data_IF_729104052003
#
_entry.id   IF_729104052003
#
_cell.length_a   1.000
_cell.length_b   1.000
_cell.length_c   1.000
_cell.angle_alpha   90.00
_cell.angle_beta   90.00
_cell.angle_gamma   90.00
#
_symmetry.space_group_name_H-M   'P 1'
#
loop_
_entity.id
_entity.type
_entity.pdbx_description
1 polymer ?
#
# COMPACT_ATOMS: atom_id res chain seq x y z
N UNK A 1 -60.30 48.66 46.41
CA UNK A 1 -61.96 47.91 46.22
C UNK A 1 -61.34 47.04 44.88
N UNK A 2 -61.38 45.62 45.07
CA UNK A 2 -62.55 44.96 44.72
C UNK A 2 -63.09 44.88 43.60
N UNK A 3 -62.96 43.93 42.50
CA UNK A 3 -63.23 42.28 42.26
C UNK A 3 -62.61 41.60 41.25
N UNK A 4 -61.89 40.12 41.12
CA UNK A 4 -62.73 39.07 41.34
C UNK A 4 -62.30 38.20 39.69
N UNK A 5 -61.65 37.40 39.50
CA UNK A 5 -61.40 36.36 38.95
C UNK A 5 -62.88 35.42 38.26
N UNK A 6 -63.02 34.16 37.40
CA UNK A 6 -61.76 33.77 36.60
C UNK A 6 -62.02 33.23 35.20
N UNK A 7 -61.53 31.79 34.95
CA UNK A 7 -60.84 31.92 33.63
C UNK A 7 -61.88 30.88 32.49
N UNK A 8 -61.33 30.92 31.27
CA UNK A 8 -61.93 29.38 31.04
C UNK A 8 -61.12 29.30 29.69
N UNK A 9 -60.39 27.99 29.53
CA UNK A 9 -59.30 27.01 28.73
C UNK A 9 -59.94 27.14 27.11
N UNK A 10 -58.27 27.17 26.35
CA UNK A 10 -58.93 26.70 25.36
C UNK A 10 -57.68 25.85 24.53
N UNK A 11 -57.34 24.46 24.43
CA UNK A 11 -56.49 24.19 23.93
C UNK A 11 -55.93 23.86 22.81
N UNK A 12 -54.82 24.74 21.70
CA UNK A 12 -54.59 24.51 20.57
C UNK A 12 -53.48 22.97 20.63
N UNK A 13 -53.99 22.30 19.58
CA UNK A 13 -53.42 20.69 19.04
C UNK A 13 -51.90 20.72 18.85
N UNK A 14 -51.61 19.40 19.20
CA UNK A 14 -50.44 18.62 18.54
C UNK A 14 -50.21 19.31 17.44
N UNK A 15 -48.73 19.72 17.55
CA UNK A 15 -47.70 19.96 16.36
C UNK A 15 -47.13 18.41 16.16
N UNK A 16 -47.68 17.91 14.64
CA UNK A 16 -46.78 16.99 14.31
C UNK A 16 -45.80 16.92 14.07
N UNK A 17 -44.51 15.93 14.42
CA UNK A 17 -43.25 16.20 14.08
C UNK A 17 -42.83 16.29 12.58
N UNK A 18 -42.37 17.00 11.72
CA UNK A 18 -42.16 16.07 10.40
C UNK A 18 -40.60 15.53 10.80
N UNK A 19 -41.48 13.55 10.30
CA UNK A 19 -40.38 12.98 9.63
C UNK A 19 -39.59 13.05 8.96
N UNK A 20 -38.13 13.46 9.22
CA UNK A 20 -36.81 13.78 8.11
C UNK A 20 -36.67 12.40 7.66
N UNK A 21 -37.45 11.90 7.13
CA UNK A 21 -37.09 10.53 6.01
C UNK A 21 -36.35 10.93 5.25
N UNK A 22 -35.03 10.89 5.91
CA UNK A 22 -33.42 10.54 5.14
C UNK A 22 -33.62 9.61 4.29
N UNK A 23 -34.23 9.48 2.77
CA UNK A 23 -34.30 8.61 2.17
C UNK A 23 -32.64 8.19 1.78
N UNK A 24 -32.55 6.92 2.22
CA UNK A 24 -30.88 6.21 2.15
C UNK A 24 -30.77 5.80 1.03
N UNK A 25 -29.64 6.25 0.08
CA UNK A 25 -28.97 6.05 -1.13
C UNK A 25 -28.40 4.50 -0.83
N UNK A 26 -29.45 3.46 -1.20
CA UNK A 26 -28.27 1.66 -1.26
C UNK A 26 -27.98 2.15 -2.52
N UNK A 27 -26.97 1.46 -3.09
CA UNK A 27 -26.69 1.28 -3.92
C UNK A 27 -27.69 1.43 -5.34
N UNK A 28 -28.48 0.96 -5.37
CA UNK A 28 -30.21 0.80 -6.01
C UNK A 28 -30.79 2.43 -6.60
N UNK A 29 -30.35 3.35 -5.70
CA UNK A 29 -31.27 4.55 -5.62
C UNK A 29 -30.11 5.68 -6.74
N UNK A 30 -29.14 5.54 -6.63
CA UNK A 30 -28.10 6.41 -7.85
C UNK A 30 -28.38 6.66 -8.83
N UNK A 31 -28.88 7.99 -9.24
CA UNK A 31 -28.52 8.12 -10.90
C UNK A 31 -27.84 7.35 -11.62
N UNK A 32 -27.81 6.55 -12.59
CA UNK A 32 -26.86 5.88 -13.31
C UNK A 32 -25.51 6.42 -13.71
N UNK A 33 -25.25 7.51 -13.79
CA UNK A 33 -24.26 8.00 -14.20
C UNK A 33 -23.04 8.49 -12.58
N UNK A 34 -23.44 8.39 -11.59
CA UNK A 34 -23.23 8.28 -10.61
C UNK A 34 -22.30 6.78 -10.18
N UNK A 35 -21.46 6.95 -9.39
CA UNK A 35 -20.41 5.27 -8.60
C UNK A 35 -20.84 5.65 -7.16
N UNK A 36 -20.97 4.73 -6.56
CA UNK A 36 -20.82 4.55 -5.30
C UNK A 36 -19.58 4.55 -4.51
N UNK A 37 -19.45 5.80 -3.67
CA UNK A 37 -17.24 5.67 -3.37
C UNK A 37 -17.43 4.19 -1.82
N UNK A 38 -16.94 4.01 -1.40
CA UNK A 38 -16.24 2.79 0.02
C UNK A 38 -17.45 3.89 0.99
N UNK A 39 -17.75 3.06 2.29
CA UNK A 39 -18.54 3.63 3.35
C UNK A 39 -17.57 4.67 3.80
N UNK A 40 -17.71 6.15 4.43
CA UNK A 40 -16.67 6.55 5.08
C UNK A 40 -16.42 5.98 6.31
N UNK A 41 -17.69 5.00 7.25
CA UNK A 41 -16.49 4.40 8.14
C UNK A 41 -15.40 3.27 7.68
N UNK A 42 -14.99 3.06 6.56
CA UNK A 42 -13.94 2.04 6.15
C UNK A 42 -12.45 2.91 6.26
N UNK A 43 -12.54 4.33 6.62
CA UNK A 43 -11.66 5.52 6.25
C UNK A 43 -11.25 6.34 7.81
N UNK A 44 -12.53 5.27 8.86
CA UNK A 44 -11.88 5.63 10.50
C UNK A 44 -12.02 4.45 11.35
N UNK A 45 -12.69 3.08 10.80
CA UNK A 45 -12.76 1.97 11.56
C UNK A 45 -11.91 1.44 11.77
N UNK A 46 -11.15 1.55 13.22
CA UNK A 46 -9.86 0.33 13.72
C UNK A 46 -10.17 -0.79 13.23
N UNK A 47 -11.33 -1.19 13.38
CA UNK A 47 -11.98 -2.66 12.93
C UNK A 47 -11.53 -3.27 11.40
N UNK A 48 -12.01 -2.50 10.45
CA UNK A 48 -11.54 -2.00 8.80
C UNK A 48 -9.73 -2.17 8.53
N UNK A 49 -9.32 -1.29 9.17
CA UNK A 49 -7.97 -0.80 9.21
C UNK A 49 -6.89 -2.32 9.72
N UNK A 50 -7.49 -2.67 10.80
CA UNK A 50 -7.12 -3.98 11.12
C UNK A 50 -7.61 -5.70 9.95
N UNK A 51 -8.33 -5.40 9.28
CA UNK A 51 -9.04 -5.96 8.27
C UNK A 51 -7.72 -5.82 7.41
N UNK A 52 -7.65 -4.23 7.28
CA UNK A 52 -6.53 -3.69 5.85
C UNK A 52 -4.99 -4.43 5.91
N UNK A 53 -4.72 -4.10 7.29
CA UNK A 53 -3.66 -4.48 7.55
C UNK A 53 -3.18 -6.25 7.32
N UNK A 54 -4.08 -6.80 7.33
CA UNK A 54 -4.09 -8.43 7.44
C UNK A 54 -4.48 -8.78 6.06
N UNK A 55 -5.60 -8.45 5.19
CA UNK A 55 -5.81 -8.74 4.00
C UNK A 55 -5.42 -8.31 2.79
N UNK A 56 -5.15 -7.10 3.18
CA UNK A 56 -3.69 -6.13 2.04
C UNK A 56 -1.84 -5.90 2.33
N UNK A 57 -1.79 -5.77 3.63
CA UNK A 57 -0.85 -5.13 3.80
C UNK A 57 0.11 -6.50 4.14
N UNK A 58 -0.03 -7.19 4.71
CA UNK A 58 0.37 -8.44 4.88
C UNK A 58 0.49 -9.84 3.44
N UNK A 59 -0.71 -9.23 2.88
CA UNK A 59 -0.50 -10.34 2.03
C UNK A 59 -0.50 -10.14 0.43
N UNK A 60 0.26 -8.67 0.27
CA UNK A 60 0.49 -8.43 -0.78
C UNK A 60 2.06 -7.95 -0.89
N UNK A 61 2.87 -7.80 -2.07
CA UNK A 61 4.23 -7.08 -2.32
C UNK A 61 3.97 -5.65 -1.86
N UNK A 62 4.96 -5.28 -0.70
CA UNK A 62 4.86 -3.80 -0.05
C UNK A 62 6.51 -3.32 -0.19
N UNK A 63 6.64 -2.00 -0.92
CA UNK A 63 7.56 -1.56 -1.05
C UNK A 63 8.25 -1.15 0.22
N UNK A 64 9.32 -1.04 0.74
CA UNK A 64 9.72 -1.02 1.97
C UNK A 64 11.10 0.32 1.90
N UNK A 65 12.15 -0.19 0.94
CA UNK A 65 13.39 1.05 1.18
C UNK A 65 14.19 0.99 -0.52
N UNK A 66 14.59 2.12 -0.95
CA UNK A 66 15.91 2.08 -1.87
C UNK A 66 16.75 0.96 -1.86
N UNK A 67 17.20 0.24 -2.45
CA UNK A 67 18.00 -0.69 -2.03
C UNK A 67 19.89 -0.48 -1.79
N UNK A 68 19.88 1.33 -2.37
CA UNK A 68 21.00 1.60 -1.90
C UNK A 68 21.14 2.41 -0.87
N UNK A 69 19.78 2.61 0.27
CA UNK A 69 19.45 2.87 1.61
C UNK A 69 20.38 1.55 2.30
N UNK A 70 20.63 0.93 1.36
CA UNK A 70 21.42 -0.42 2.15
C UNK A 70 22.92 -0.48 1.39
N UNK A 71 24.06 0.13 1.66
CA UNK A 71 25.13 0.38 0.86
C UNK A 71 26.26 -0.82 1.12
N UNK A 72 26.15 -1.72 2.15
CA UNK A 72 27.19 -2.54 2.25
C UNK A 72 26.11 -4.08 3.16
N UNK A 73 27.50 -4.88 3.36
CA UNK A 73 26.86 -5.92 3.77
C UNK A 73 26.77 -5.64 5.41
N UNK A 74 26.05 -6.25 6.19
CA UNK A 74 25.30 -5.50 7.71
C UNK A 74 24.63 -4.97 7.69
N UNK A 75 24.00 -3.51 6.54
CA UNK A 75 23.42 -2.36 5.95
C UNK A 75 21.95 -3.02 7.04
N UNK A 76 21.49 -2.38 7.25
CA UNK A 76 19.75 -2.93 7.91
C UNK A 76 19.14 -1.31 7.46
N UNK A 77 17.73 -1.94 7.34
CA UNK A 77 16.65 -1.06 7.68
C UNK A 77 15.59 -1.76 8.31
N UNK A 78 14.97 -1.02 9.20
CA UNK A 78 13.50 -1.37 9.36
C UNK A 78 12.26 -0.95 9.33
N UNK A 79 11.23 -1.74 8.88
CA UNK A 79 10.05 -1.29 8.55
C UNK A 79 8.63 -1.54 8.89
N UNK A 80 7.57 -1.33 8.68
CA UNK A 80 6.43 -1.65 9.62
C UNK A 80 5.78 -2.34 7.98
N UNK A 81 4.91 -3.24 7.57
CA UNK A 81 4.65 -3.97 6.85
C UNK A 81 2.77 -4.62 7.76
N UNK A 82 1.32 -3.79 7.36
CA UNK A 82 0.72 -4.00 8.58
C UNK A 82 0.99 -4.12 9.61
N UNK A 83 0.63 -5.25 10.55
CA UNK A 83 1.38 -5.19 11.96
C UNK A 83 2.03 -5.73 12.90
N UNK A 84 3.64 -6.33 11.61
CA UNK A 84 4.66 -6.76 11.60
C UNK A 84 5.17 -5.96 11.47
N UNK A 85 6.89 -5.95 12.42
CA UNK A 85 8.00 -5.26 12.04
C UNK A 85 9.03 -6.27 11.27
N UNK A 86 9.45 -5.79 10.12
CA UNK A 86 10.30 -6.46 9.05
C UNK A 86 11.38 -5.56 9.13
N UNK A 87 12.64 -6.51 9.23
CA UNK A 87 14.34 -6.46 9.16
C UNK A 87 14.22 -7.03 7.65
N UNK A 88 15.13 -5.67 7.36
CA UNK A 88 15.70 -5.93 5.97
C UNK A 88 17.16 -5.50 5.85
N UNK A 89 18.05 -6.21 5.79
CA UNK A 89 19.46 -6.34 5.83
C UNK A 89 20.16 -7.10 4.40
N UNK A 90 21.61 -6.21 4.16
CA UNK A 90 22.45 -6.68 3.21
C UNK A 90 23.25 -7.51 3.43
N UNK A 91 23.42 -9.17 2.92
CA UNK A 91 24.06 -10.01 3.65
C UNK A 91 25.60 -9.73 2.37
N UNK A 92 26.07 -11.27 3.07
CA UNK A 92 28.10 -10.61 3.09
C UNK A 92 28.10 -11.40 1.47
N UNK A 93 27.55 -11.54 0.71
CA UNK A 93 27.07 -11.80 -0.82
C UNK A 93 26.40 -10.10 -1.70
N UNK A 94 26.10 -9.57 -1.00
CA UNK A 94 25.54 -8.40 -1.67
C UNK A 94 24.03 -8.97 -1.34
N UNK A 95 23.33 -10.24 -1.30
CA UNK A 95 22.12 -9.70 -1.70
C UNK A 95 21.33 -9.61 -0.34
N UNK A 96 19.92 -8.46 -0.55
CA UNK A 96 19.38 -8.29 -0.18
C UNK A 96 18.40 -9.41 0.48
N UNK A 97 17.93 -9.53 2.07
CA UNK A 97 17.38 -10.56 2.70
C UNK A 97 16.29 -9.18 3.04
N UNK A 98 14.70 -10.34 3.77
CA UNK A 98 14.22 -9.59 4.64
C UNK A 98 13.71 -11.14 5.88
N UNK A 99 13.43 -10.35 6.59
CA UNK A 99 13.03 -11.02 8.40
C UNK A 99 12.34 -10.05 9.08
N UNK A 100 11.07 -11.20 9.91
CA UNK A 100 10.37 -10.77 10.89
C UNK A 100 11.70 -10.30 11.88
N UNK A 101 11.34 -9.05 12.30
CA UNK A 101 12.17 -8.14 13.12
C UNK A 101 12.26 -8.80 14.60
N UNK A 102 11.81 -10.15 14.89
CA UNK A 102 11.55 -10.90 16.13
C UNK A 102 12.58 -11.87 16.41
N UNK A 103 13.24 -11.91 17.74
CA UNK A 103 13.98 -12.95 18.06
C UNK A 103 13.24 -14.05 18.44
N UNK A 104 13.94 -15.14 18.17
CA UNK A 104 12.77 -16.56 17.97
C UNK A 104 13.24 -17.06 19.75
N UNK A 105 13.77 -16.34 20.74
CA UNK A 105 14.13 -16.82 21.58
C UNK A 105 12.32 -16.31 22.93
N UNK A 106 12.43 -14.84 22.81
CA UNK A 106 11.45 -14.59 23.95
C UNK A 106 10.81 -12.98 23.30
N UNK A 107 10.38 -13.17 21.76
CA UNK A 107 9.85 -12.03 20.92
C UNK A 107 10.55 -10.61 20.76
N UNK A 108 11.87 -10.34 21.59
CA UNK A 108 12.27 -8.93 21.89
C UNK A 108 12.81 -8.77 19.86
N UNK A 109 12.51 -7.43 19.81
CA UNK A 109 12.89 -6.65 18.45
C UNK A 109 14.95 -7.10 18.51
N UNK A 110 15.00 -6.84 17.41
CA UNK A 110 16.50 -7.20 17.53
C UNK A 110 16.96 -6.14 17.01
N UNK A 111 16.64 -5.07 15.78
CA UNK A 111 16.68 -3.82 15.64
C UNK A 111 15.70 -2.90 16.11
N UNK A 112 15.92 -1.83 16.87
CA UNK A 112 14.98 -0.85 17.32
C UNK A 112 15.28 0.57 16.30
N UNK A 113 16.33 0.62 15.37
CA UNK A 113 16.57 1.94 14.90
C UNK A 113 15.91 1.70 13.68
N UNK A 114 15.27 2.71 12.76
CA UNK A 114 15.13 2.84 11.75
C UNK A 114 15.96 1.84 10.68
N UNK A 115 17.57 2.48 10.45
CA UNK A 115 18.15 1.89 10.22
C UNK A 115 19.67 1.36 10.88
N UNK A 116 20.38 1.42 10.47
CA UNK A 116 22.06 1.08 10.72
C UNK A 116 22.86 -0.04 10.05
N UNK A 117 24.19 -0.28 10.89
CA UNK A 117 25.04 -1.33 10.14
C UNK A 117 25.38 -2.17 11.62
N UNK A 118 25.31 -3.54 11.54
CA UNK A 118 25.69 -4.13 11.90
C UNK A 118 27.34 -4.94 11.82
N UNK A 119 27.71 -5.36 12.33
CA UNK A 119 29.02 -5.79 11.98
C UNK A 119 29.09 -7.55 11.46
N UNK A 120 29.38 -8.65 11.89
CA UNK A 120 29.23 -9.55 11.00
C UNK A 120 27.79 -10.34 11.61
N UNK A 121 26.69 -9.88 12.17
CA UNK A 121 25.26 -10.62 12.81
C UNK A 121 24.55 -10.05 13.30
N UNK A 122 23.22 -10.01 13.05
CA UNK A 122 22.42 -10.01 14.26
C UNK A 122 22.03 -9.78 15.46
N UNK A 123 22.37 -9.20 16.64
CA UNK A 123 22.80 -9.58 18.14
C UNK A 123 21.39 -9.39 19.34
N UNK A 124 20.65 -10.42 19.12
CA UNK A 124 19.47 -9.64 20.09
C UNK A 124 20.10 -9.21 21.84
N UNK A 125 19.79 -7.88 21.96
CA UNK A 125 20.10 -7.12 22.70
C UNK A 125 19.35 -7.39 24.05
N UNK A 126 18.53 -8.23 24.18
CA UNK A 126 17.63 -8.95 25.65
C UNK A 126 18.61 -10.05 26.14
N UNK A 127 18.82 -11.09 25.11
CA UNK A 127 19.78 -12.43 25.81
C UNK A 127 20.78 -12.82 24.73
N UNK A 128 21.53 -12.03 23.84
CA UNK A 128 22.70 -12.17 23.02
C UNK A 128 22.34 -13.60 22.25
N UNK A 129 21.40 -13.52 21.67
CA UNK A 129 20.63 -14.95 20.56
C UNK A 129 21.81 -14.32 19.03
N UNK A 130 22.21 -14.94 18.63
CA UNK A 130 22.91 -14.04 17.72
C UNK A 130 22.83 -14.67 16.45
N UNK A 131 22.18 -14.12 14.93
CA UNK A 131 21.56 -14.64 13.90
C UNK A 131 22.72 -14.09 12.89
N UNK A 132 23.16 -14.66 11.86
CA UNK A 132 24.13 -14.67 10.85
C UNK A 132 23.49 -13.54 9.98
N UNK A 133 23.74 -12.58 9.16
CA UNK A 133 23.11 -11.91 7.85
C UNK A 133 21.92 -12.33 7.20
N UNK A 134 22.13 -13.87 7.18
CA UNK A 134 21.21 -14.57 6.05
C UNK A 134 19.87 -15.26 7.58
N UNK A 135 19.93 -15.35 8.58
CA UNK A 135 18.65 -14.96 9.38
C UNK A 135 19.13 -16.72 10.16
N UNK A 136 20.54 -17.32 10.16
CA UNK A 136 20.65 -18.90 10.65
C UNK A 136 20.69 -18.18 12.68
N UNK A 137 20.75 -19.43 13.07
CA UNK A 137 21.32 -19.20 14.83
C UNK A 137 22.69 -19.31 14.71
N UNK A 138 23.39 -18.46 15.01
CA UNK A 138 24.67 -18.69 15.11
C UNK A 138 25.30 -18.63 16.30
N UNK A 139 25.09 -18.12 17.21
CA UNK A 139 25.20 -18.20 18.99
C UNK A 139 24.00 -17.91 19.86
N UNK A 140 24.30 -18.20 21.10
CA UNK A 140 23.61 -18.35 22.30
C UNK A 140 24.32 -18.46 23.59
N UNK A 141 23.89 -18.18 24.55
CA UNK A 141 24.70 -18.22 25.80
C UNK A 141 24.03 -19.44 26.09
N UNK A 142 25.25 -20.38 26.64
CA UNK A 142 25.56 -21.80 26.88
C UNK A 142 24.82 -22.84 25.45
N UNK A 143 24.51 -22.48 24.48
CA UNK A 143 24.05 -23.21 23.42
C UNK A 143 24.93 -24.61 22.85
N UNK A 144 26.06 -24.26 23.00
CA UNK A 144 27.17 -26.05 23.49
C UNK A 144 26.59 -26.48 23.73
N UNK A 145 26.14 -26.51 25.78
CA UNK A 145 25.75 -27.18 26.48
C UNK A 145 24.09 -27.93 25.95
N UNK A 146 23.57 -27.25 25.03
CA UNK A 146 22.37 -27.86 25.06
C UNK A 146 22.42 -28.45 23.48
N UNK A 147 22.82 -29.53 23.11
CA UNK A 147 23.35 -30.11 21.43
C UNK A 147 21.81 -30.38 20.99
N UNK A 148 20.73 -30.22 21.68
CA UNK A 148 19.76 -31.08 21.44
C UNK A 148 18.70 -30.42 20.64
N UNK A 149 19.57 -28.51 20.83
CA UNK A 149 19.04 -27.64 20.29
C UNK A 149 19.15 -27.07 18.64
N UNK A 150 17.46 -26.97 17.80
CA UNK A 150 17.40 -27.11 16.46
C UNK A 150 18.05 -25.38 15.93
N UNK A 151 19.29 -25.52 15.65
CA UNK A 151 19.35 -24.04 15.01
C UNK A 151 18.82 -23.75 13.91
N UNK A 152 18.69 -24.57 12.71
CA UNK A 152 17.68 -23.93 12.01
C UNK A 152 16.95 -24.00 11.98
N UNK A 153 15.55 -24.57 12.96
CA UNK A 153 13.95 -24.64 13.05
C UNK A 153 14.17 -23.00 14.44
N UNK A 154 14.97 -22.77 14.76
CA UNK A 154 15.28 -21.66 15.70
C UNK A 154 15.97 -20.27 15.07
N UNK A 155 16.30 -20.30 13.78
CA UNK A 155 16.16 -19.41 12.62
C UNK A 155 15.85 -18.08 12.23
N UNK A 156 15.85 -17.40 12.15
CA UNK A 156 15.01 -15.45 12.03
C UNK A 156 14.34 -16.34 10.99
N UNK A 157 12.79 -16.05 11.42
CA UNK A 157 11.37 -16.15 10.19
C UNK A 157 11.77 -15.34 8.52
N UNK A 158 11.69 -15.79 7.56
CA UNK A 158 12.37 -15.38 6.57
C UNK A 158 10.72 -14.39 5.86
N UNK A 159 11.13 -13.78 5.20
CA UNK A 159 10.02 -12.72 4.22
C UNK A 159 10.33 -12.53 2.99
N UNK A 160 9.45 -13.27 2.53
CA UNK A 160 9.44 -13.24 0.65
C UNK A 160 10.59 -11.56 0.46
N UNK A 161 11.53 -11.55 -0.69
CA UNK A 161 11.93 -10.48 -1.28
C UNK A 161 11.69 -10.32 -2.62
N UNK A 162 12.13 -9.28 -3.59
CA UNK A 162 12.40 -8.77 -4.27
C UNK A 162 12.78 -7.45 -4.77
N UNK A 163 13.87 -7.23 -5.62
CA UNK A 163 14.66 -5.72 -6.09
C UNK A 163 13.49 -5.42 -7.17
N UNK A 164 13.47 -4.50 -7.37
CA UNK A 164 12.38 -3.50 -8.64
C UNK A 164 12.78 -2.10 -8.52
N UNK A 165 13.22 -1.62 -9.34
CA UNK A 165 13.16 -0.39 -9.57
C UNK A 165 14.02 0.33 -9.11
N UNK A 166 15.23 -0.74 -8.51
CA UNK A 166 15.82 -0.29 -7.60
C UNK A 166 15.17 -0.19 -6.15
N UNK A 167 14.53 -0.55 -5.66
CA UNK A 167 13.76 -0.65 -4.71
C UNK A 167 13.61 -2.55 -3.91
N UNK A 168 13.27 -2.76 -2.87
CA UNK A 168 13.34 -3.49 -2.00
C UNK A 168 11.77 -3.47 -1.83
N UNK A 169 11.03 -4.98 -2.40
CA UNK A 169 9.64 -5.61 -1.97
C UNK A 169 9.66 -5.98 -1.26
N UNK A 170 8.95 -6.16 -0.41
CA UNK A 170 8.67 -7.75 0.60
C UNK A 170 7.26 -7.79 0.59
N UNK A 171 6.87 -9.38 0.65
CA UNK A 171 5.43 -10.34 1.02
C UNK A 171 5.63 -10.38 2.03
N UNK A 172 4.60 -10.80 3.01
CA UNK A 172 4.82 -11.50 4.20
C UNK A 172 3.78 -12.61 4.61
N UNK A 173 2.98 -12.63 3.12
CA UNK A 173 2.11 -14.44 2.62
C UNK A 173 3.35 -15.65 2.60
N UNK A 174 2.48 -16.38 3.20
CA UNK A 174 3.21 -17.92 3.36
C UNK A 174 3.78 -18.46 1.92
N UNK A 175 2.85 -18.10 0.85
CA UNK A 175 2.79 -18.17 -0.44
C UNK A 175 2.19 -16.51 -1.12
N UNK A 176 3.51 -15.90 -1.77
CA UNK A 176 2.86 -14.76 -2.13
C UNK A 176 2.52 -14.45 -3.16
N UNK A 177 1.40 -13.61 -3.60
CA UNK A 177 1.10 -13.31 -4.89
C UNK A 177 2.14 -13.05 -6.35
N UNK A 178 1.74 -13.42 -7.40
CA UNK A 178 3.58 -13.45 -8.40
C UNK A 178 3.34 -11.94 -8.56
N UNK A 179 4.20 -11.77 -8.36
CA UNK A 179 4.87 -10.07 -8.67
C UNK A 179 4.65 -9.90 -9.92
N UNK A 180 4.79 -10.53 -11.03
CA UNK A 180 4.22 -10.28 -12.59
C UNK A 180 2.93 -10.16 -12.35
N UNK A 181 1.79 -10.50 -11.62
CA UNK A 181 0.45 -10.03 -12.22
C UNK A 181 0.29 -8.95 -10.93
N UNK A 182 0.64 -8.66 -9.94
CA UNK A 182 -0.03 -7.70 -9.00
C UNK A 182 0.95 -6.57 -9.27
N UNK A 183 2.34 -6.70 -9.46
CA UNK A 183 3.46 -5.63 -9.52
C UNK A 183 3.20 -4.65 -11.25
N UNK A 184 3.60 -6.10 -11.64
CA UNK A 184 4.08 -6.01 -12.88
C UNK A 184 2.61 -5.60 -13.81
N UNK A 185 1.85 -6.28 -13.64
CA UNK A 185 0.36 -5.89 -14.02
C UNK A 185 -0.42 -4.74 -13.80
N UNK A 186 0.15 -3.56 -12.57
CA UNK A 186 -0.39 -2.36 -12.84
C UNK A 186 0.27 -1.86 -13.75
N UNK A 187 1.84 -1.85 -13.97
CA UNK A 187 2.27 -1.04 -14.82
C UNK A 187 1.82 -1.20 -16.13
N UNK A 188 1.15 -2.77 -16.52
CA UNK A 188 0.88 -2.92 -18.03
C UNK A 188 -0.66 -2.35 -17.96
N UNK A 189 -1.42 -2.48 -17.19
CA UNK A 189 -2.83 -1.66 -17.39
C UNK A 189 -2.93 -0.54 -17.42
N UNK A 190 -1.18 0.34 -16.98
CA UNK A 190 -1.55 1.54 -16.92
C UNK A 190 -0.62 2.14 -18.28
N UNK A 191 0.56 1.44 -18.84
CA UNK A 191 1.22 1.89 -19.82
C UNK A 191 0.60 0.59 -21.03
N UNK A 192 0.42 -0.01 -20.87
CA UNK A 192 0.13 -1.43 -22.19
C UNK A 192 1.39 -2.17 -22.22
N UNK A 193 2.20 -1.55 -21.81
CA UNK A 193 3.45 -2.68 -21.76
C UNK A 193 4.06 -2.61 -20.56
N UNK A 194 4.62 -3.65 -19.75
CA UNK A 194 5.50 -3.40 -18.68
C UNK A 194 7.25 -3.33 -18.61
N UNK A 195 7.37 -2.92 -19.89
CA UNK A 195 8.61 -2.69 -20.47
C UNK A 195 8.65 -0.78 -20.99
N UNK A 196 7.89 -0.49 -20.94
CA UNK A 196 7.79 0.74 -21.33
C UNK A 196 8.37 1.34 -19.76
N UNK A 197 8.35 1.03 -18.47
CA UNK A 197 9.11 1.73 -17.59
C UNK A 197 10.31 1.57 -17.29
N UNK A 198 11.07 0.31 -18.08
CA UNK A 198 12.46 0.19 -18.17
C UNK A 198 13.03 1.13 -18.69
N UNK A 199 12.28 1.54 -19.55
CA UNK A 199 13.12 2.80 -20.58
C UNK A 199 13.48 4.01 -19.36
N UNK A 200 12.91 4.41 -18.51
CA UNK A 200 13.60 5.50 -17.98
C UNK A 200 14.33 4.95 -16.54
N UNK A 201 15.41 3.35 -16.90
CA UNK A 201 16.09 3.25 -15.64
C UNK A 201 16.31 3.36 -14.39
N UNK A 202 15.19 3.32 -13.78
CA UNK A 202 14.72 3.85 -13.15
C UNK A 202 15.87 3.21 -11.07
N UNK A 203 16.30 1.71 -11.45
CA UNK A 203 17.00 1.23 -10.53
C UNK A 203 18.70 1.78 -11.06
N UNK A 204 19.26 2.54 -12.28
CA UNK A 204 20.32 3.18 -12.08
C UNK A 204 20.29 4.68 -11.59
N UNK A 205 19.17 5.07 -11.29
CA UNK A 205 19.04 6.31 -11.08
C UNK A 205 19.36 6.70 -9.75
N UNK A 206 20.22 7.94 -9.36
CA UNK A 206 20.22 8.25 -8.21
C UNK A 206 19.20 9.60 -7.55
N UNK A 207 19.17 9.32 -6.17
CA UNK A 207 18.54 9.69 -5.02
C UNK A 207 19.02 11.29 -5.00
N UNK A 208 18.09 12.03 -5.71
CA UNK A 208 18.81 13.63 -5.49
C UNK A 208 17.51 14.26 -4.09
N UNK A 209 16.32 14.04 -4.19
CA UNK A 209 15.64 14.38 -2.79
C UNK A 209 15.03 13.47 -2.18
N UNK A 210 14.85 13.10 -0.92
CA UNK A 210 13.71 12.15 -0.03
C UNK A 210 13.05 13.34 0.59
N UNK A 211 11.86 14.04 0.49
CA UNK A 211 10.95 14.02 1.37
C UNK A 211 9.95 13.25 2.21
N UNK A 212 9.59 13.42 3.30
CA UNK A 212 8.85 12.77 4.15
C UNK A 212 7.83 13.68 4.73
N UNK A 213 6.56 13.26 4.04
CA UNK A 213 5.20 13.74 5.04
C UNK A 213 4.63 12.86 5.63
N UNK A 214 4.11 13.48 6.90
CA UNK A 214 2.69 13.04 7.84
C UNK A 214 1.55 13.50 8.02
N UNK A 215 0.67 12.16 6.62
CA UNK A 215 -0.28 12.73 6.71
C UNK A 215 -1.73 12.61 7.60
N UNK A 216 -2.00 13.41 8.26
CA UNK A 216 -3.34 12.78 8.81
C UNK A 216 -4.65 12.81 8.01
N UNK A 217 -4.61 11.43 7.21
CA UNK A 217 -5.60 10.92 6.22
C UNK A 217 -5.46 9.49 6.11
N UNK A 218 -6.22 8.51 6.38
CA UNK A 218 -6.47 7.25 5.13
C UNK A 218 -5.59 7.31 4.45
N UNK A 219 -5.03 6.31 4.19
CA UNK A 219 -4.00 5.55 2.76
C UNK A 219 -4.87 5.66 1.70
N UNK A 220 -6.16 5.12 1.99
CA UNK A 220 -7.38 5.23 0.26
C UNK A 220 -7.33 6.06 0.66
N UNK A 221 -7.70 7.42 0.91
CA UNK A 221 -7.71 8.64 0.36
C UNK A 221 -6.67 9.33 -0.30
N UNK A 222 -5.80 8.60 0.05
CA UNK A 222 -4.62 9.33 -0.84
C UNK A 222 -4.37 8.40 -2.02
N UNK A 223 -4.54 7.49 -2.21
CA UNK A 223 -4.60 7.03 -3.09
C UNK A 223 -6.17 7.48 -4.24
N UNK A 224 -7.09 7.84 -4.13
CA UNK A 224 -8.02 8.04 -4.46
C UNK A 224 -7.54 9.81 -5.07
N UNK A 225 -7.15 10.21 -4.18
CA UNK A 225 -6.90 11.77 -4.80
C UNK A 225 -5.93 11.63 -5.79
N UNK A 226 -4.65 10.17 -5.63
CA UNK A 226 -3.50 10.26 -6.42
C UNK A 226 -4.08 10.00 -7.85
N UNK A 227 -5.32 9.12 -7.95
CA UNK A 227 -5.87 8.90 -9.26
C UNK A 227 -7.20 9.19 -10.42
N UNK A 228 -7.00 10.20 -9.93
CA UNK A 228 -7.90 11.44 -10.78
C UNK A 228 -7.47 12.65 -10.77
N UNK A 229 -7.98 13.44 -11.85
CA UNK A 229 -7.41 15.11 -11.79
C UNK A 229 -8.93 15.99 -11.88
N UNK A 230 -9.79 15.77 -11.37
CA UNK A 230 -10.73 15.94 -11.14
C UNK A 230 -10.65 17.68 -10.29
N UNK A 231 -10.18 17.37 -9.13
CA UNK A 231 -9.65 18.78 -8.46
C UNK A 231 -8.09 19.56 -8.91
N UNK A 232 -7.54 18.85 -9.70
CA UNK A 232 -6.45 19.59 -10.38
C UNK A 232 -6.85 21.30 -10.98
N UNK A 233 -7.66 21.40 -11.58
CA UNK A 233 -7.84 22.95 -11.96
C UNK A 233 -8.42 23.48 -10.52
N UNK A 234 -8.52 23.24 -9.74
CA UNK A 234 -8.76 23.87 -8.55
C UNK A 234 -7.64 24.17 -7.74
N UNK A 235 -7.28 23.31 -7.48
CA UNK A 235 -5.84 23.05 -5.94
C UNK A 235 -4.72 22.89 -6.77
N UNK A 236 -4.89 22.78 -8.13
CA UNK A 236 -3.30 22.87 -8.61
C UNK A 236 -2.39 23.68 -9.31
N UNK A 237 -2.36 25.24 -9.41
CA UNK A 237 -2.33 26.02 -10.28
C UNK A 237 -1.16 25.36 -11.23
N UNK A 238 -0.46 25.44 -10.42
CA UNK A 238 1.61 25.38 -11.32
C UNK A 238 1.36 24.30 -12.18
N UNK A 239 0.81 22.79 -11.70
CA UNK A 239 0.75 21.75 -12.43
C UNK A 239 0.10 21.49 -13.63
N UNK A 240 -0.96 22.26 -13.81
CA UNK A 240 -2.03 22.87 -14.55
C UNK A 240 -1.69 23.66 -15.61
N UNK A 241 -0.34 24.58 -15.41
CA UNK A 241 -0.03 25.21 -16.00
C UNK A 241 1.44 24.28 -17.17
N UNK A 242 1.79 23.29 -16.12
CA UNK A 242 3.07 22.61 -17.02
C UNK A 242 2.07 21.65 -17.47
N UNK A 243 0.99 20.91 -17.72
CA UNK A 243 0.14 20.14 -18.07
C UNK A 243 -1.05 20.48 -18.36
N UNK A 244 -1.63 21.24 -19.28
CA UNK A 244 -2.63 21.70 -19.52
C UNK A 244 -4.37 20.59 -19.43
N UNK A 245 -3.87 19.56 -19.75
CA UNK A 245 -4.91 18.54 -19.95
C UNK A 245 -5.43 18.27 -18.66
N UNK A 246 -4.69 18.31 -17.42
CA UNK A 246 -5.14 18.13 -16.35
C UNK A 246 -5.98 19.31 -15.51
N UNK A 247 -5.96 20.46 -16.08
CA UNK A 247 -6.93 21.72 -16.40
C UNK A 247 -8.46 21.15 -16.53
N UNK A 248 -8.66 20.14 -17.83
CA UNK A 248 -9.84 19.57 -18.21
C UNK A 248 -10.32 18.21 -16.91
N UNK A 249 -9.95 18.03 -16.14
CA UNK A 249 -10.38 17.06 -15.07
C UNK A 249 -9.92 15.35 -15.39
N UNK A 250 -9.35 15.58 -16.62
CA UNK A 250 -8.84 14.03 -17.33
C UNK A 250 -7.84 13.86 -16.58
N UNK A 251 -7.49 12.95 -16.00
CA UNK A 251 -6.28 12.20 -15.23
C UNK A 251 -5.08 11.61 -16.19
N UNK A 252 -3.75 11.96 -16.22
CA UNK A 252 -3.49 10.74 -17.55
C UNK A 252 -3.59 9.14 -17.31
N UNK A 253 -4.23 9.23 -16.55
CA UNK A 253 -4.50 7.44 -16.08
C UNK A 253 -5.77 7.06 -17.31
N UNK A 254 -6.44 8.39 -17.85
CA UNK A 254 -7.66 8.11 -18.79
C UNK A 254 -7.63 6.81 -19.44
N UNK A 255 -6.63 7.21 -20.42
CA UNK A 255 -6.51 5.80 -21.53
C UNK A 255 -5.27 5.03 -20.57
N UNK A 256 -4.86 3.54 -21.37
CA UNK A 256 -3.65 2.69 -21.19
C UNK A 256 -2.60 3.69 -22.47
N UNK A 257 -1.62 3.72 -22.00
CA UNK A 257 -0.12 4.08 -22.43
C UNK A 257 -0.51 5.56 -22.44
N UNK A 258 -1.60 6.05 -22.52
CA UNK A 258 -1.54 7.64 -22.22
C UNK A 258 -0.74 8.53 -21.14
N UNK A 259 0.19 9.47 -21.68
CA UNK A 259 0.92 10.45 -21.08
C UNK A 259 0.55 12.31 -21.15
N UNK A 260 0.24 12.67 -20.16
CA UNK A 260 0.04 14.28 -20.57
C UNK A 260 1.09 14.73 -20.78
N UNK A 261 0.46 15.70 -21.92
CA UNK A 261 1.85 16.14 -22.63
C UNK A 261 2.02 17.92 -21.76
N UNK A 262 3.61 18.10 -21.76
CA UNK A 262 3.67 19.36 -21.58
C UNK A 262 3.34 20.22 -22.65
N UNK A 263 2.69 21.86 -22.13
CA UNK A 263 2.56 22.78 -22.54
C UNK A 263 3.60 23.40 -23.20
N UNK A 264 3.29 23.48 -25.00
CA UNK A 264 3.69 24.47 -25.48
C UNK A 264 4.97 25.44 -25.48
N UNK A 265 4.83 25.93 -24.48
CA UNK A 265 5.72 26.81 -24.11
C UNK A 265 6.64 26.07 -23.00
N UNK A 266 6.21 24.76 -21.95
CA UNK A 266 6.57 24.56 -20.80
C UNK A 266 8.36 23.50 -21.56
N UNK A 267 9.01 23.93 -21.10
CA UNK A 267 10.65 23.29 -21.58
C UNK A 267 10.83 22.00 -20.59
N UNK A 268 10.70 22.41 -19.56
CA UNK A 268 10.45 20.78 -18.44
C UNK A 268 9.45 20.69 -17.46
N UNK A 269 9.67 19.54 -16.49
CA UNK A 269 8.95 19.26 -15.24
C UNK A 269 9.28 20.23 -14.23
N UNK A 270 8.72 21.57 -14.21
CA UNK A 270 9.16 22.58 -12.77
C UNK A 270 8.11 23.76 -12.86
N UNK A 271 8.44 24.44 -11.53
CA UNK A 271 7.43 24.55 -10.88
C UNK A 271 6.89 25.83 -11.70
N UNK A 272 7.72 26.53 -12.65
CA UNK A 272 7.68 27.58 -13.79
C UNK A 272 7.40 27.09 -15.03
N UNK A 273 7.87 25.68 -15.06
CA UNK A 273 7.67 25.70 -17.16
C UNK A 273 9.07 25.64 -17.60
N UNK A 274 10.31 26.29 -16.70
CA UNK A 274 11.86 26.26 -17.39
C UNK A 274 12.55 24.99 -17.64
N UNK A 275 13.20 24.80 -18.52
CA UNK A 275 14.15 24.05 -18.64
C UNK A 275 14.39 22.75 -17.26
N UNK A 276 14.36 21.63 -17.36
CA UNK A 276 14.70 20.68 -16.71
C UNK A 276 15.83 19.82 -16.32
N UNK A 277 16.41 19.48 -15.81
CA UNK A 277 17.80 18.70 -16.09
C UNK A 277 18.29 17.95 -17.03
N UNK A 278 19.29 16.73 -17.08
CA UNK A 278 19.37 16.12 -18.07
C UNK A 278 18.57 14.64 -18.43
N UNK A 279 17.60 15.15 -19.66
CA UNK A 279 17.32 13.54 -20.50
C UNK A 279 17.45 12.61 -19.86
N UNK A 280 16.90 11.89 -19.34
CA UNK A 280 17.13 10.21 -19.65
C UNK A 280 17.00 9.37 -20.99
N UNK A 281 18.57 8.95 -21.49
CA UNK A 281 19.18 8.90 -22.44
C UNK A 281 18.00 7.55 -23.50
N UNK A 282 17.41 6.94 -22.45
CA UNK A 282 17.05 5.68 -22.85
C UNK A 282 15.41 5.90 -23.66
N UNK A 283 15.07 6.58 -22.98
CA UNK A 283 13.00 7.46 -23.32
C UNK A 283 12.77 7.41 -24.62
N UNK A 284 11.89 6.83 -25.63
CA UNK A 284 11.29 6.72 -26.76
C UNK A 284 10.72 7.95 -26.86
N UNK A 285 11.07 8.67 -28.04
CA UNK A 285 10.30 10.12 -28.86
C UNK A 285 8.71 9.62 -27.56
N UNK A 286 7.85 8.79 -27.66
CA UNK A 286 6.70 9.19 -27.33
C UNK A 286 6.47 9.53 -25.61
N UNK A 287 7.85 9.00 -25.26
CA UNK A 287 7.78 9.29 -23.61
C UNK A 287 8.35 10.82 -23.37
N UNK A 288 8.61 11.78 -24.69
CA UNK A 288 9.70 12.59 -24.19
C UNK A 288 8.53 13.71 -24.29
N UNK A 289 9.14 14.62 -23.46
CA UNK A 289 8.14 16.23 -23.34
C UNK A 289 6.48 15.01 -22.47
N UNK A 290 6.51 13.91 -21.73
CA UNK A 290 4.55 13.58 -21.04
C UNK A 290 5.47 13.29 -20.06
N UNK A 291 4.03 13.79 -19.25
CA UNK A 291 4.06 13.25 -17.67
C UNK A 291 3.33 11.32 -17.97
N UNK A 292 3.80 10.03 -17.09
CA UNK A 292 2.85 9.30 -16.84
C UNK A 292 2.91 8.88 -15.59
N UNK A 293 2.02 8.29 -15.26
CA UNK A 293 1.46 8.14 -13.40
C UNK A 293 1.35 6.88 -13.46
N UNK A 294 1.76 6.26 -12.68
CA UNK A 294 1.39 4.60 -12.28
C UNK A 294 1.04 4.89 -10.67
N UNK A 295 0.11 3.74 -10.58
CA UNK A 295 -0.91 3.25 -8.89
C UNK A 295 -0.42 2.01 -9.10
N UNK A 296 0.70 1.74 -8.18
CA UNK A 296 0.50 0.07 -7.72
C UNK A 296 0.49 -0.32 -6.42
N UNK A 297 -0.76 -1.28 -5.96
CA UNK A 297 -1.31 -1.12 -5.19
C UNK A 297 -0.72 -2.20 -4.21
N UNK A 298 -0.67 -2.09 -3.41
CA UNK A 298 -1.78 -0.67 -2.42
C UNK A 298 -0.92 0.42 -2.20
N UNK A 299 0.40 0.60 -2.42
CA UNK A 299 0.77 2.03 -1.94
C UNK A 299 2.44 2.54 -2.46
N UNK A 300 2.16 2.29 -3.68
CA UNK A 300 3.62 3.15 -4.46
C UNK A 300 2.27 3.73 -5.42
N UNK A 301 3.54 5.15 -5.61
CA UNK A 301 2.82 5.56 -6.82
C UNK A 301 4.34 6.46 -7.97
N UNK A 302 4.03 6.00 -9.04
CA UNK A 302 5.62 6.35 -9.65
C UNK A 302 5.02 7.22 -10.89
N UNK A 303 5.79 8.40 -10.68
CA UNK A 303 5.58 9.66 -11.83
C UNK A 303 6.63 9.64 -12.61
N UNK A 304 6.46 9.42 -13.71
CA UNK A 304 7.82 9.47 -15.16
C UNK A 304 7.58 10.70 -16.05
N UNK A 305 8.36 11.33 -15.84
CA UNK A 305 9.10 12.58 -16.53
C UNK A 305 10.29 12.39 -17.29
N UNK A 306 10.44 13.27 -18.29
CA UNK A 306 11.73 12.82 -19.48
C UNK A 306 13.06 13.01 -18.83
N UNK A 307 13.42 14.04 -17.22
CA UNK A 307 14.81 14.15 -16.22
C UNK A 307 14.75 13.50 -15.36
N UNK A 308 13.09 13.34 -14.70
CA UNK A 308 14.09 12.37 -13.60
C UNK A 308 12.46 11.45 -12.99
N UNK A 309 12.67 10.99 -12.35
CA UNK A 309 11.50 9.94 -11.67
C UNK A 309 10.84 10.27 -10.16
N UNK A 310 9.97 10.75 -10.28
CA UNK A 310 8.89 10.76 -8.56
C UNK A 310 8.63 9.69 -7.95
N UNK A 311 9.04 8.44 -6.95
CA UNK A 311 8.56 7.32 -6.90
C UNK A 311 7.78 7.72 -4.96
N UNK A 312 6.75 7.41 -4.60
CA UNK A 312 6.16 7.74 -3.42
C UNK A 312 5.89 6.88 -3.17
N UNK A 313 6.27 6.55 -1.50
CA UNK A 313 5.85 5.23 -0.32
C UNK A 313 4.99 5.24 0.30
N UNK A 314 3.54 4.57 0.17
CA UNK A 314 2.81 5.00 1.54
C UNK A 314 2.97 4.22 2.65
N UNK A 315 2.90 4.19 3.90
CA UNK A 315 3.14 3.56 5.28
C UNK A 315 1.85 4.10 6.03
N UNK A 316 0.92 3.32 5.43
CA UNK A 316 -0.30 2.94 6.98
C UNK A 316 0.17 3.45 8.16
N UNK A 317 -0.30 3.96 9.23
CA UNK A 317 -0.11 3.76 10.61
C UNK A 317 -0.85 3.65 11.31
N UNK A 318 -2.04 4.13 11.22
CA UNK A 318 -3.27 4.27 11.49
C UNK A 318 -4.70 4.42 10.97
N UNK A 319 -5.57 4.18 11.39
CA UNK A 319 -6.96 4.36 9.92
C UNK A 319 -6.80 5.95 9.73
N UNK A 320 -6.69 6.57 10.40
CA UNK A 320 -6.21 8.28 9.85
C UNK A 320 -5.06 8.53 9.60
N UNK A 321 -3.86 8.56 9.60
CA UNK A 321 -2.73 8.37 9.97
C UNK A 321 -1.82 7.58 8.90
N UNK A 322 -1.41 8.41 8.05
CA UNK A 322 0.00 7.71 6.84
C UNK A 322 0.90 8.75 6.75
N UNK A 323 2.12 7.71 6.91
CA UNK A 323 3.66 8.63 6.09
C UNK A 323 3.81 8.30 4.85
N UNK A 324 4.18 9.17 4.07
CA UNK A 324 4.25 9.21 2.89
C UNK A 324 5.74 9.32 2.58
N UNK A 325 6.74 8.85 1.59
CA UNK A 325 8.25 8.97 1.42
C UNK A 325 8.19 9.52 0.34
N UNK A 326 8.40 10.25 -0.53
CA UNK A 326 8.77 11.15 -1.87
C UNK A 326 10.17 11.00 -2.12
N UNK A 327 10.20 10.28 -3.25
CA UNK A 327 11.32 10.29 -3.77
C UNK A 327 11.63 10.58 -5.26
N UNK A 328 12.62 11.84 -5.17
CA UNK A 328 13.14 12.40 -6.64
C UNK A 328 14.40 11.68 -7.16
N UNK A 329 14.43 11.07 -8.24
CA UNK A 329 15.42 10.19 -9.14
C UNK A 329 16.37 10.71 -10.08
N UNK A 330 17.79 11.04 -9.85
CA UNK A 330 17.95 11.34 -11.18
C UNK A 330 19.32 10.83 -11.42
N UNK A 331 19.70 11.33 -13.05
CA UNK A 331 21.09 10.75 -13.28
C UNK A 331 21.96 10.89 -12.55
N UNK A 332 23.12 9.82 -12.03
CA UNK A 332 23.82 10.13 -11.24
C UNK A 332 24.73 11.12 -11.63
N UNK A 333 25.18 11.73 -12.72
CA UNK A 333 26.05 12.79 -13.15
C UNK A 333 25.24 14.17 -12.74
N UNK A 334 24.00 14.35 -12.66
CA UNK A 334 23.08 15.10 -12.54
C UNK A 334 23.24 15.51 -10.83
N UNK A 335 23.03 14.14 -9.72
CA UNK A 335 23.32 14.33 -8.28
C UNK A 335 24.81 14.29 -7.98
N UNK A 336 25.79 13.58 -8.40
CA UNK A 336 26.99 14.08 -8.95
C UNK A 336 27.53 15.69 -8.90
N UNK A 337 27.37 16.17 -9.96
CA UNK A 337 27.72 17.57 -10.43
C UNK A 337 27.23 18.53 -9.33
N UNK A 338 26.18 18.27 -8.41
CA UNK A 338 25.13 19.30 -7.70
C UNK A 338 24.56 20.11 -8.20
N UNK A 339 23.51 19.90 -9.37
CA UNK A 339 22.79 20.63 -9.90
C UNK A 339 21.74 21.04 -9.14
N UNK A 340 21.40 22.24 -9.37
CA UNK A 340 19.96 22.98 -8.59
C UNK A 340 19.08 22.02 -9.08
N UNK A 341 18.49 21.07 -7.80
CA UNK A 341 17.36 20.30 -7.82
C UNK A 341 15.45 21.09 -8.05
N UNK A 342 15.85 22.18 -7.21
CA UNK A 342 15.02 22.82 -6.19
C UNK A 342 13.38 22.93 -6.92
N UNK A 343 13.45 23.66 -8.35
CA UNK A 343 12.55 23.68 -9.18
C UNK A 343 11.58 22.54 -10.11
N UNK A 344 12.39 21.39 -9.98
CA UNK A 344 11.84 20.21 -10.04
C UNK A 344 11.18 19.52 -8.91
N UNK A 345 11.72 19.29 -8.03
CA UNK A 345 11.46 18.92 -6.87
C UNK A 345 10.08 19.88 -6.39
N UNK A 346 10.14 21.47 -5.70
CA UNK A 346 9.20 22.26 -5.90
C UNK A 346 7.97 22.31 -6.55
N UNK A 347 7.63 22.00 -7.94
CA UNK A 347 6.36 21.39 -8.56
C UNK A 347 5.99 20.32 -7.71
N UNK A 348 5.90 19.48 -7.63
CA UNK A 348 5.43 17.98 -6.91
C UNK A 348 5.45 17.57 -5.73
N UNK A 349 6.61 18.95 -5.13
CA UNK A 349 6.38 19.17 -3.48
C UNK A 349 4.91 19.79 -3.39
N UNK A 350 4.79 21.42 -3.89
CA UNK A 350 3.59 21.77 -3.78
C UNK A 350 2.34 20.79 -4.33
N UNK A 351 2.17 19.98 -5.43
CA UNK A 351 1.35 19.26 -5.79
C UNK A 351 0.96 18.09 -4.46
N UNK A 352 1.86 17.61 -3.68
CA UNK A 352 1.78 17.11 -2.51
C UNK A 352 1.33 17.45 -1.40
N UNK A 353 1.72 18.65 -1.14
CA UNK A 353 1.04 19.12 0.32
C UNK A 353 -0.05 19.82 -0.38
N UNK A 354 -1.09 20.49 -1.19
CA UNK A 354 -2.25 20.40 -1.96
C UNK A 354 -3.19 19.42 -1.38
N UNK A 355 -2.58 18.22 -1.94
CA UNK A 355 -3.19 16.78 -2.01
C UNK A 355 -3.71 16.62 -0.49
N UNK A 356 -2.57 16.43 0.74
CA UNK A 356 -2.61 16.00 1.53
C UNK A 356 -3.56 16.63 2.35
N UNK A 357 -3.44 18.28 2.11
CA UNK A 357 -4.42 19.57 2.59
C UNK A 357 -5.71 18.90 1.96
N UNK A 358 -6.02 18.54 0.97
CA UNK A 358 -7.29 17.81 0.96
C UNK A 358 -7.88 16.38 1.61
N UNK A 359 -6.66 15.92 1.37
CA UNK A 359 -6.87 14.37 1.93
C UNK A 359 -7.26 14.47 3.50
N UNK A 360 -6.36 15.52 4.43
CA UNK A 360 -7.02 15.60 5.69
C UNK A 360 -8.15 16.68 6.28
N UNK A 361 -8.84 17.35 4.90
CA UNK A 361 -9.87 18.24 5.22
C UNK A 361 -11.05 17.12 5.37
N UNK A 362 -10.73 16.13 4.37
CA UNK A 362 -11.57 15.07 4.04
C UNK A 362 -11.80 14.17 5.35
N UNK A 363 -10.83 13.51 6.18
CA UNK A 363 -10.61 12.66 7.00
C UNK A 363 -11.62 13.01 8.08
N UNK A 364 -11.73 13.95 8.76
CA UNK A 364 -12.60 14.29 9.84
C UNK A 364 -14.17 14.21 9.47
N UNK A 365 -14.72 14.20 8.07
CA UNK A 365 -16.13 14.20 7.69
C UNK A 365 -16.57 12.84 7.47
N UNK A 366 -15.06 11.50 7.27
CA UNK A 366 -15.33 10.32 6.74
C UNK A 366 -16.56 9.44 8.15
N UNK A 367 -16.67 10.23 9.40
CA UNK A 367 -17.51 9.84 10.32
C UNK A 367 -18.92 10.50 10.46
N UNK A 368 -18.93 11.20 9.41
CA UNK A 368 -20.10 12.40 9.90
C UNK A 368 -21.44 11.22 9.28
N UNK A 369 -22.60 11.52 10.18
CA UNK A 369 -23.50 11.42 9.66
C UNK A 369 -24.47 11.09 8.85
N UNK A 370 -24.10 12.15 8.03
CA UNK A 370 -24.59 12.58 6.27
C UNK A 370 -23.33 11.91 5.91
N UNK A 371 -22.26 11.43 6.07
CA UNK A 371 -21.19 10.84 4.86
C UNK A 371 -20.65 9.37 4.95
N UNK A 372 -21.31 8.79 6.47
CA UNK A 372 -20.41 7.55 7.00
C UNK A 372 -21.31 6.56 6.13
N UNK A 373 -21.83 6.42 5.54
CA UNK A 373 -22.09 5.36 4.33
C UNK A 373 -22.06 5.45 3.09
N UNK A 374 -21.13 6.63 2.87
CA UNK A 374 -20.43 6.96 1.74
C UNK A 374 -21.05 7.99 0.76
N UNK A 375 -20.26 9.01 -0.58
CA UNK A 375 -20.44 9.47 -1.25
C UNK A 375 -20.95 9.38 -2.58
N UNK A 376 -20.36 10.13 -3.64
CA UNK A 376 -20.70 9.43 -5.33
C UNK A 376 -19.16 9.78 -5.67
N UNK A 377 -18.79 9.06 -6.88
CA UNK A 377 -17.92 9.64 -7.51
C UNK A 377 -19.01 9.59 -9.40
N UNK A 378 -18.21 11.10 -9.64
CA UNK A 378 -18.35 11.44 -11.41
C UNK A 378 -17.53 10.00 -12.37
N UNK A 379 -18.24 10.16 -13.79
CA UNK A 379 -17.72 9.41 -14.44
C UNK A 379 -16.09 9.37 -14.87
N UNK A 380 -15.46 10.80 -14.85
CA UNK A 380 -14.32 10.59 -15.22
C UNK A 380 -13.44 10.19 -14.14
N UNK A 381 -14.16 10.10 -12.65
CA UNK A 381 -13.22 9.26 -11.74
C UNK A 381 -13.56 7.25 -11.51
N UNK A 382 -13.67 6.80 -12.41
CA UNK A 382 -14.00 5.58 -12.91
C UNK A 382 -12.71 5.05 -12.33
N UNK A 383 -11.79 5.10 -12.11
CA UNK A 383 -10.78 4.45 -11.80
C UNK A 383 -10.46 3.99 -10.23
N UNK A 384 -11.25 5.13 -9.37
CA UNK A 384 -11.52 5.05 -7.77
C UNK A 384 -12.36 4.18 -7.82
N UNK A 385 -13.46 4.21 -8.79
CA UNK A 385 -14.24 2.77 -8.68
C UNK A 385 -13.47 1.54 -8.85
N UNK A 386 -12.64 1.34 -9.54
CA UNK A 386 -12.05 0.00 -9.59
C UNK A 386 -10.96 -0.23 -8.56
N UNK A 387 -10.49 0.63 -8.04
CA UNK A 387 -9.86 0.60 -6.88
C UNK A 387 -11.03 0.14 -5.64
N UNK A 388 -12.14 0.73 -5.36
CA UNK A 388 -12.81 0.71 -4.42
C UNK A 388 -13.76 -1.20 -4.54
N UNK A 389 -13.98 -1.49 -5.68
CA UNK A 389 -14.16 -2.49 -6.24
C UNK A 389 -13.25 -3.55 -5.57
N UNK A 390 -11.97 -3.45 -5.89
CA UNK A 390 -10.69 -4.01 -5.43
C UNK A 390 -10.34 -4.00 -4.02
N UNK A 391 -10.49 -3.23 -2.82
CA UNK A 391 -10.53 -3.13 -1.60
C UNK A 391 -12.00 -3.78 -1.54
N UNK A 392 -13.12 -3.85 -1.94
CA UNK A 392 -13.94 -4.90 -1.24
C UNK A 392 -14.01 -6.34 -1.28
N UNK A 393 -13.38 -6.65 -2.62
CA UNK A 393 -12.83 -7.83 -3.00
C UNK A 393 -11.90 -8.87 -1.98
N UNK A 394 -10.76 -7.69 -1.58
CA UNK A 394 -9.74 -8.13 -0.91
C UNK A 394 -10.30 -8.34 0.73
N UNK A 395 -11.20 -7.27 1.56
CA UNK A 395 -11.91 -7.09 2.59
C UNK A 395 -12.96 -8.65 2.61
N UNK A 396 -13.91 -8.60 1.43
CA UNK A 396 -14.86 -10.09 1.03
C UNK A 396 -14.46 -11.30 1.17
N UNK A 397 -13.25 -11.77 0.86
CA UNK A 397 -12.19 -12.89 1.01
C UNK A 397 -12.37 -13.70 2.26
N UNK A 398 -13.02 -12.78 3.18
CA UNK A 398 -13.66 -13.64 4.59
C UNK A 398 -14.74 -13.80 4.61
N UNK A 399 -15.48 -15.33 4.17
CA UNK A 399 -16.48 -16.01 4.90
C UNK A 399 -16.38 -15.95 6.08
N UNK A 400 -18.33 -15.39 6.06
CA UNK A 400 -18.62 -15.00 7.51
C UNK A 400 -17.67 -16.19 8.97
N UNK A 401 -17.49 -15.35 10.09
CA UNK A 401 -16.78 -16.16 11.40
C UNK A 401 -19.26 -16.66 11.62
N UNK A 402 -18.98 -17.71 11.10
CA UNK A 402 -20.58 -18.66 11.82
C UNK A 402 -21.57 -18.22 12.32
N UNK A 403 -22.70 -17.95 11.48
CA UNK A 403 -23.82 -17.72 11.23
C UNK A 403 -23.93 -19.67 11.62
N UNK A 404 -24.50 -19.70 13.11
CA UNK A 404 -24.49 -21.85 13.30
C UNK A 404 -25.75 -21.97 12.92
N UNK A 405 -25.98 -23.03 11.67
CA UNK A 405 -27.36 -23.31 11.66
C UNK A 405 -27.61 -24.30 12.85
N UNK A 406 -28.94 -24.18 13.39
CA UNK A 406 -29.94 -24.89 14.57
C UNK A 406 -29.70 -26.57 13.76
N UNK A 407 -29.27 -27.27 15.14
CA UNK A 407 -28.76 -28.23 14.65
C UNK A 407 -29.94 -29.39 14.54
N UNK A 408 -29.42 -30.60 13.69
CA UNK A 408 -29.94 -31.72 13.47
C UNK A 408 -29.59 -32.52 14.25
N UNK A 409 -30.27 -33.07 15.80
CA UNK A 409 -30.12 -34.03 16.83
C UNK A 409 -29.16 -35.43 16.51
N UNK A 410 -28.72 -36.06 17.20
CA UNK A 410 -28.08 -36.97 17.00
C UNK A 410 -29.42 -38.33 17.01
N UNK A 411 -28.77 -38.92 15.57
CA UNK A 411 -30.03 -40.70 15.83
C UNK A 411 -28.83 -41.66 16.45
N UNK A 412 -29.17 -42.11 17.36
CA UNK A 412 -28.69 -43.02 18.14
C UNK A 412 -28.10 -44.28 17.27
N UNK A 413 -27.27 -45.06 17.54
CA UNK A 413 -26.32 -46.80 18.31
C UNK A 413 -26.97 -47.83 17.16
N UNK A 414 -26.33 -48.31 16.60
CA UNK A 414 -26.09 -49.66 15.97
C UNK A 414 -24.85 -50.23 15.83
N UNK A 415 -24.22 -50.76 16.82
CA UNK A 415 -23.13 -51.72 16.99
C UNK A 415 -22.87 -53.13 16.04
N UNK A 416 -21.86 -54.00 15.88
CA UNK A 416 -21.29 -54.37 14.93
C UNK A 416 -21.47 -56.39 15.61
N UNK A 417 -21.07 -56.56 14.21
CA UNK A 417 -20.57 -58.20 14.33
C UNK A 417 -19.90 -58.59 13.57
N UNK A 418 -18.94 -60.05 13.89
CA UNK A 418 -17.74 -60.43 14.02
C UNK A 418 -17.98 -61.47 12.02
N UNK A 419 -16.20 -61.59 11.60
CA UNK A 419 -16.13 -62.19 10.45
C UNK A 419 -16.42 -63.69 11.11
N UNK A 420 -15.60 -64.77 10.12
CA UNK A 420 -14.28 -64.70 9.99
C UNK A 420 -13.68 -65.71 9.13
N UNK A 421 -12.38 -65.23 8.66
CA UNK A 421 -11.12 -66.48 8.43
C UNK A 421 -11.21 -66.76 6.99
N UNK A 422 -10.12 -66.87 6.23
CA UNK A 422 -9.62 -67.64 4.79
C UNK A 422 -8.04 -67.00 4.48
N UNK A 423 -6.96 -68.39 4.70
CA UNK A 423 -5.27 -68.40 5.21
C UNK A 423 -4.80 -68.26 3.64
N UNK A 424 -3.64 -67.98 3.16
CA UNK A 424 -3.19 -68.75 2.37
C UNK A 424 -2.39 -67.99 1.40
N UNK A 425 -0.37 -68.00 2.04
CA UNK A 425 0.58 -68.33 1.71
C UNK A 425 1.04 -67.89 0.59
N UNK A 426 2.09 -67.21 0.71
CA UNK A 426 3.62 -66.77 0.37
C UNK A 426 3.77 -67.41 -1.31
N UNK A 427 4.27 -66.84 -2.21
CA UNK A 427 5.27 -67.49 -3.10
C UNK A 427 6.58 -66.62 -3.92
N UNK A 428 7.45 -66.18 -4.26
CA UNK A 428 8.67 -65.27 -4.94
C UNK A 428 8.72 -65.87 -6.07
N UNK A 429 8.58 -64.87 -7.17
CA UNK A 429 9.87 -64.96 -8.23
C UNK A 429 9.53 -66.09 -9.86
N UNK A 430 10.60 -65.94 -10.59
CA UNK A 430 10.71 -64.53 -11.31
C UNK A 430 10.41 -64.70 -13.12
N UNK A 431 10.76 -63.61 -13.51
CA UNK A 431 11.52 -63.88 -14.88
C UNK A 431 10.94 -63.13 -16.07
N UNK A 432 11.55 -62.29 -16.71
CA UNK A 432 11.65 -62.53 -18.70
C UNK A 432 10.39 -61.85 -19.53
N UNK A 433 10.68 -60.76 -19.71
CA UNK A 433 10.03 -59.77 -21.35
C UNK A 433 10.44 -58.69 -21.32
#
# INVERSE_FOLDING_TARGET
MTTGTPATTGTPAATGTPATTGTSATTGDLPPSLVATLPGDWYVDPAVFALEQRLIFESMWFCVTRSADLPAPGSFRTAVVGRESVLIGRGRDGTVRAFFNVCRHRGARLCTEESGTVGRAFRCTYHAWTYDLDGRLIAAPNLTKMPDVDRIGYGLVRVHVREWLGYVWVCLADDPPPFEDDVLGEVVTRLGDARAIDRYGVADLELGRRIRYDVAANWKLIVENFMECYHCATIHPELVEVLPEFAAGYAAQYYVGHGAEFGERIEGFTVDGSPGLDRIPTLSPEQDRRYFAITVKPQVFVNLVPDHVILHRMFPLAPDRTIVECDWLYLPDVVASGRDLDRSVELFHRVNQQDFDACERCQPSMSSRVYARGGVLVPSEHHIGGFHDWVRAKLAGTGSPGAGSPGAGPQDAGSPDAGPQGAGVSRDTPGDG
#
